data_IF_316724741887
#
_entry.id   IF_316724741887
#
_cell.length_a   1.000
_cell.length_b   1.000
_cell.length_c   1.000
_cell.angle_alpha   90.00
_cell.angle_beta   90.00
_cell.angle_gamma   90.00
#
_symmetry.space_group_name_H-M   'P 1'
#
loop_
_entity.id
_entity.type
_entity.pdbx_description
1 polymer ?
#
# COMPACT_ATOMS: atom_id res chain seq x y z
N UNK A 1 9.03 4.00 -16.80
CA UNK A 1 7.64 4.33 -15.80
C UNK A 1 8.31 3.02 -14.45
N UNK A 2 8.96 4.05 -13.53
CA UNK A 2 9.21 2.72 -12.22
C UNK A 2 8.11 2.52 -11.15
N UNK A 3 7.23 1.10 -12.18
CA UNK A 3 6.42 1.04 -11.45
C UNK A 3 6.03 -0.57 -10.45
N UNK A 4 7.22 -0.83 -10.32
CA UNK A 4 7.52 -1.93 -9.19
C UNK A 4 8.06 -1.11 -8.11
N UNK A 5 7.72 -0.81 -6.69
CA UNK A 5 8.62 -0.88 -5.71
C UNK A 5 8.38 -2.28 -5.18
N UNK A 6 9.53 -2.27 -4.65
CA UNK A 6 9.88 -3.90 -4.77
C UNK A 6 9.80 -4.39 -3.08
N UNK A 7 9.14 -5.43 -3.00
CA UNK A 7 8.68 -5.49 -1.63
C UNK A 7 9.92 -5.24 -0.49
N UNK A 8 11.14 -5.28 -0.88
CA UNK A 8 11.97 -5.04 -0.28
C UNK A 8 11.85 -3.74 0.18
N UNK A 9 11.68 -2.66 -0.24
CA UNK A 9 11.31 -0.82 -0.70
C UNK A 9 10.64 -0.87 0.69
N UNK A 10 9.75 -1.69 0.74
CA UNK A 10 8.31 -1.47 1.61
C UNK A 10 9.01 -2.19 2.84
N UNK A 11 9.93 -2.94 3.28
CA UNK A 11 10.68 -3.44 4.60
C UNK A 11 11.17 -2.47 5.11
N UNK A 12 12.11 -1.69 4.05
CA UNK A 12 12.81 -0.42 4.80
C UNK A 12 12.92 0.63 5.50
N UNK A 13 10.97 1.05 4.74
CA UNK A 13 10.21 2.26 5.84
C UNK A 13 9.96 1.40 6.95
N UNK A 14 9.99 2.97 8.17
CA UNK A 14 9.59 3.00 9.14
C UNK A 14 7.95 2.76 9.22
N UNK A 15 7.68 2.52 10.06
CA UNK A 15 6.06 2.65 10.99
C UNK A 15 5.24 3.85 10.61
N UNK A 16 5.72 4.25 11.04
CA UNK A 16 4.97 5.80 10.18
C UNK A 16 4.79 6.23 8.98
N UNK A 17 5.97 5.83 8.23
CA UNK A 17 6.30 6.14 6.74
C UNK A 17 5.45 4.90 6.40
N UNK A 18 4.97 3.78 6.16
CA UNK A 18 3.98 2.77 6.10
C UNK A 18 2.74 3.33 6.57
N UNK A 19 2.39 3.59 7.51
CA UNK A 19 0.62 4.24 7.77
C UNK A 19 0.68 5.54 6.84
N UNK A 20 1.73 6.53 6.58
CA UNK A 20 1.17 7.43 5.23
C UNK A 20 1.15 7.25 4.33
N UNK A 21 2.03 5.82 3.70
CA UNK A 21 1.87 5.21 2.48
C UNK A 21 0.45 4.52 2.33
N UNK A 22 0.18 3.81 3.35
CA UNK A 22 -1.30 3.28 3.10
C UNK A 22 -2.40 4.15 2.82
N UNK A 23 -2.23 5.54 3.49
CA UNK A 23 -3.10 6.74 3.62
C UNK A 23 -3.19 7.21 2.12
N UNK A 24 -2.02 7.65 1.50
CA UNK A 24 -1.73 7.89 -0.06
C UNK A 24 -2.72 6.20 -0.70
N UNK A 25 -1.87 5.68 -0.63
CA UNK A 25 -2.80 4.48 -1.39
C UNK A 25 -4.20 4.47 -1.47
N UNK A 26 -4.64 4.03 -0.36
CA UNK A 26 -6.26 4.68 0.19
C UNK A 26 -6.79 6.15 -1.19
N UNK A 27 -6.33 6.71 -0.55
CA UNK A 27 -6.45 7.67 -1.74
C UNK A 27 -6.71 7.93 -3.15
N UNK A 28 -5.54 7.25 -3.84
CA UNK A 28 -5.37 6.74 -4.80
C UNK A 28 -6.66 5.61 -5.26
N UNK A 29 -6.64 4.49 -4.50
CA UNK A 29 -7.85 3.87 -4.72
C UNK A 29 -9.11 4.27 -4.82
N UNK A 30 -9.38 5.32 -4.19
CA UNK A 30 -10.63 6.02 -4.29
C UNK A 30 -11.13 7.04 -4.99
N UNK A 31 -9.93 7.70 -5.82
CA UNK A 31 -9.61 8.20 -6.73
C UNK A 31 -10.17 7.47 -8.25
N UNK A 32 -9.56 6.25 -8.01
CA UNK A 32 -9.57 4.84 -9.14
C UNK A 32 -11.30 4.49 -9.20
N UNK A 33 -11.69 4.74 -7.92
CA UNK A 33 -12.99 4.09 -7.76
C UNK A 33 -14.00 4.93 -8.37
N UNK A 34 -13.72 6.38 -8.35
CA UNK A 34 -14.40 7.42 -8.88
C UNK A 34 -13.99 7.66 -10.30
N UNK A 35 -13.06 7.60 -10.91
CA UNK A 35 -13.16 7.71 -12.48
C UNK A 35 -13.39 6.27 -13.10
N UNK A 36 -13.74 4.95 -11.95
CA UNK A 36 -14.19 3.61 -12.56
C UNK A 36 -16.04 3.85 -12.75
N UNK A 37 -16.77 4.48 -11.24
CA UNK A 37 -17.90 5.00 -12.22
C UNK A 37 -18.07 6.33 -12.80
N UNK A 38 -17.23 6.91 -13.05
CA UNK A 38 -17.42 7.61 -14.00
C UNK A 38 -17.41 7.55 -15.69
N UNK A 39 -16.91 5.89 -15.68
CA UNK A 39 -16.95 5.28 -16.87
C UNK A 39 -15.26 5.82 -17.47
N UNK A 40 -14.59 6.92 -16.90
CA UNK A 40 -13.02 7.59 -17.18
C UNK A 40 -12.09 6.45 -17.11
N UNK A 41 -12.12 5.58 -16.36
CA UNK A 41 -10.80 4.83 -15.89
C UNK A 41 -10.24 4.18 -17.06
N UNK A 42 -8.99 5.00 -17.37
CA UNK A 42 -7.81 4.74 -18.23
C UNK A 42 -7.34 3.10 -18.32
N UNK A 43 -7.01 2.61 -16.74
CA UNK A 43 -6.34 1.42 -16.81
C UNK A 43 -7.31 0.81 -15.60
N UNK A 44 -7.73 -0.06 -15.97
CA UNK A 44 -8.28 -1.27 -14.36
C UNK A 44 -7.13 -1.92 -13.71
N UNK A 45 -6.40 -2.41 -14.82
CA UNK A 45 -5.12 -3.28 -13.67
C UNK A 45 -4.32 -2.33 -12.64
N UNK A 46 -4.20 -1.07 -12.72
CA UNK A 46 -4.33 -0.31 -11.70
C UNK A 46 -4.74 -0.42 -10.72
N UNK A 47 -5.99 -0.35 -10.13
CA UNK A 47 -7.12 -0.66 -9.19
C UNK A 47 -6.78 -2.33 -8.73
N UNK A 48 -6.27 -3.59 -9.57
CA UNK A 48 -5.91 -4.87 -9.12
C UNK A 48 -4.48 -4.11 -8.63
N UNK A 49 -3.25 -3.26 -8.87
CA UNK A 49 -1.87 -3.45 -8.56
C UNK A 49 -2.28 -2.63 -6.91
N UNK A 50 -2.86 -1.48 -7.18
CA UNK A 50 -3.36 -0.44 -5.85
C UNK A 50 -3.79 -1.66 -4.95
N UNK A 51 -5.00 -2.06 -4.99
CA UNK A 51 -5.17 -3.57 -3.57
C UNK A 51 -3.94 -3.91 -3.33
N UNK A 52 -2.92 -4.84 -4.41
CA UNK A 52 -1.93 -5.61 -4.08
C UNK A 52 -0.96 -4.62 -3.01
N UNK A 53 -0.51 -3.25 -3.38
CA UNK A 53 -0.01 -2.55 -2.48
C UNK A 53 -0.51 -2.31 -1.43
N UNK A 54 -1.48 -2.13 -1.26
CA UNK A 54 -2.59 -1.70 0.02
C UNK A 54 -2.15 -3.42 1.09
N UNK A 55 -2.41 -4.05 0.53
CA UNK A 55 -2.15 -5.14 0.87
C UNK A 55 -0.61 -5.55 1.61
N UNK A 56 0.31 -5.03 0.95
CA UNK A 56 1.99 -5.60 1.33
C UNK A 56 2.36 -4.58 2.38
N UNK A 57 1.57 -3.44 2.14
CA UNK A 57 1.88 -2.17 3.17
C UNK A 57 1.38 -2.84 4.92
N UNK A 58 -0.06 -3.22 4.43
CA UNK A 58 -0.27 -3.77 5.88
C UNK A 58 0.31 -5.18 6.54
N UNK A 59 0.85 -5.87 5.84
CA UNK A 59 1.44 -7.03 5.92
C UNK A 59 3.01 -6.64 6.70
N UNK A 60 3.49 -5.27 6.20
CA UNK A 60 4.90 -5.18 6.73
C UNK A 60 4.81 -4.05 8.01
N UNK A 61 3.65 -3.47 8.39
CA UNK A 61 3.22 -2.88 9.50
C UNK A 61 2.87 -3.78 10.58
N UNK A 62 1.93 -5.41 10.23
CA UNK A 62 1.99 -6.30 10.88
C UNK A 62 3.19 -7.02 11.07
N UNK A 63 4.41 -7.17 10.49
CA UNK A 63 5.61 -7.80 10.21
C UNK A 63 6.28 -6.95 11.49
N UNK A 64 6.45 -5.32 11.38
CA UNK A 64 6.83 -4.83 12.84
C UNK A 64 6.44 -4.41 14.04
N UNK A 65 5.14 -4.41 13.78
CA UNK A 65 4.33 -5.02 15.30
C UNK A 65 4.72 -6.11 15.73
N UNK A 66 4.60 -7.29 15.12
CA UNK A 66 5.10 -8.08 15.99
C UNK A 66 6.74 -8.34 16.63
N UNK A 67 7.54 -7.83 15.54
CA UNK A 67 9.06 -7.90 16.22
C UNK A 67 8.57 -6.53 16.71
N UNK A 68 8.10 -5.82 17.21
CA UNK A 68 8.28 -4.94 18.27
C UNK A 68 7.73 -5.16 19.95
N UNK A 69 6.60 -6.52 19.50
CA UNK A 69 6.21 -7.10 20.82
C UNK A 69 6.54 -8.48 21.22
N UNK A 70 7.36 -8.94 20.03
CA UNK A 70 8.57 -10.09 20.89
C UNK A 70 9.61 -9.68 21.00
N UNK A 71 9.94 -8.68 21.33
CA UNK A 71 11.31 -8.17 22.05
C UNK A 71 10.85 -7.81 23.38
N UNK A 72 9.81 -7.89 24.19
CA UNK A 72 9.20 -7.65 25.34
C UNK A 72 9.04 -8.91 26.20
N UNK A 73 9.48 -9.86 26.06
CA UNK A 73 9.30 -11.10 26.62
C UNK A 73 11.25 -11.40 26.67
#
# INVERSE_FOLDING_TARGET
MKSKKTANEIKELNLDELKFKEIELRKEQLNLRIEKASQQLKNPLRLRAVRRDIARVLTAINEKERAQSGTRA
#
